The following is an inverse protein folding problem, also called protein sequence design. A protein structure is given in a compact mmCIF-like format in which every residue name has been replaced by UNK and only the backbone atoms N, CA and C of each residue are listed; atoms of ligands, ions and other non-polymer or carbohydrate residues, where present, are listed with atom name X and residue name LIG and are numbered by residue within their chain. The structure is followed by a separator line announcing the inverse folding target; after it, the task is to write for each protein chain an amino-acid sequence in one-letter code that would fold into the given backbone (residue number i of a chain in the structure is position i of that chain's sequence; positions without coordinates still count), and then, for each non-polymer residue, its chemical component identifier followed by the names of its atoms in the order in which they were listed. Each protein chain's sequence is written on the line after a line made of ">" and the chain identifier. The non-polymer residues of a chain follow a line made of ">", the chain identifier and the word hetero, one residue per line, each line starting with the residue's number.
data_IF_300629138933
#
_entry.id   IF_300629138933
#
_cell.length_a   1.000
_cell.length_b   1.000
_cell.length_c   1.000
_cell.angle_alpha   90.00
_cell.angle_beta   90.00
_cell.angle_gamma   90.00
#
_symmetry.space_group_name_H-M   'P 1'
#
loop_
_entity.id
_entity.type
_entity.pdbx_description
1 polymer ?
#
# COMPACT_ATOMS: atom_id res chain seq x y z
N UNK A 1 5.57 -34.19 -7.60
CA UNK A 1 5.96 -33.88 -5.68
C UNK A 1 5.55 -32.80 -5.13
N UNK A 2 4.51 -32.29 -4.61
CA UNK A 2 4.36 -30.52 -4.47
C UNK A 2 4.70 -30.17 -2.94
N UNK A 3 5.71 -29.90 -2.93
CA UNK A 3 6.40 -28.91 -1.95
C UNK A 3 4.97 -28.39 -1.54
N UNK A 4 4.41 -28.67 -0.62
CA UNK A 4 3.35 -27.69 0.36
C UNK A 4 4.21 -26.25 0.72
N UNK A 5 4.55 -25.48 0.10
CA UNK A 5 5.05 -24.55 0.51
C UNK A 5 4.10 -23.32 1.39
N UNK A 6 4.74 -23.05 2.87
CA UNK A 6 3.95 -22.42 3.88
C UNK A 6 4.36 -20.99 3.47
N UNK A 7 3.62 -20.83 2.54
CA UNK A 7 3.04 -19.29 2.03
C UNK A 7 2.71 -18.55 3.28
N UNK A 8 2.01 -19.19 3.95
CA UNK A 8 0.70 -18.12 4.93
C UNK A 8 -0.34 -17.43 4.26
N UNK A 9 -1.28 -16.54 4.93
CA UNK A 9 -2.77 -16.29 4.17
C UNK A 9 -2.35 -15.50 3.26
N UNK A 10 -2.67 -15.54 1.83
CA UNK A 10 -3.31 -14.21 0.79
C UNK A 10 -3.56 -13.11 1.60
N UNK A 11 -3.17 -12.04 1.51
CA UNK A 11 -3.55 -10.52 1.59
C UNK A 11 -3.97 -10.16 0.08
N UNK A 12 -3.04 -9.94 -0.96
CA UNK A 12 -3.97 -9.69 -2.13
C UNK A 12 -3.07 -10.45 -3.65
N UNK A 13 -3.37 -10.09 -4.43
CA UNK A 13 -3.31 -10.84 -5.76
C UNK A 13 -3.28 -9.88 -7.13
N UNK A 14 -1.83 -9.99 -7.77
CA UNK A 14 -2.48 -9.49 -8.96
C UNK A 14 -2.53 -10.65 -10.21
N UNK A 15 -3.49 -10.88 -10.85
CA UNK A 15 -3.75 -11.83 -11.28
C UNK A 15 -2.68 -12.07 -13.23
N UNK A 16 -2.17 -11.05 -13.60
CA UNK A 16 -1.70 -10.28 -14.77
C UNK A 16 -0.70 -9.41 -14.42
N UNK A 17 0.18 -9.47 -14.52
CA UNK A 17 1.38 -8.66 -14.17
C UNK A 17 1.86 -7.84 -15.65
N UNK A 18 1.33 -6.85 -15.74
CA UNK A 18 1.75 -6.04 -16.75
C UNK A 18 2.58 -6.14 -17.48
N UNK A 19 4.13 -6.19 -16.46
CA UNK A 19 5.47 -6.09 -16.94
C UNK A 19 6.68 -7.58 -17.05
N UNK A 20 5.73 -8.44 -17.16
CA UNK A 20 6.45 -9.81 -17.22
C UNK A 20 5.13 -11.20 -17.36
N UNK A 21 5.18 -11.31 -18.68
CA UNK A 21 4.71 -12.26 -18.92
C UNK A 21 3.16 -12.97 -18.70
N UNK A 22 2.12 -11.36 -18.33
CA UNK A 22 0.98 -11.56 -17.47
C UNK A 22 1.50 -12.67 -16.50
N UNK A 23 1.98 -12.93 -15.81
CA UNK A 23 2.39 -14.36 -14.49
C UNK A 23 1.55 -13.26 -13.33
N UNK A 24 0.69 -14.54 -12.52
CA UNK A 24 0.10 -14.01 -11.39
C UNK A 24 1.23 -13.78 -10.49
N UNK A 25 1.05 -12.70 -9.72
CA UNK A 25 2.10 -12.11 -8.10
C UNK A 25 1.25 -12.49 -7.26
N UNK A 26 1.37 -13.42 -6.21
CA UNK A 26 0.30 -13.26 -4.39
C UNK A 26 1.40 -12.59 -3.83
N UNK A 27 0.33 -11.89 -2.79
CA UNK A 27 1.43 -11.43 -1.41
C UNK A 27 1.08 -11.71 -0.27
N UNK A 28 1.37 -12.44 0.12
CA UNK A 28 0.77 -13.54 1.35
C UNK A 28 1.59 -12.61 2.77
N UNK A 29 0.80 -13.07 3.77
CA UNK A 29 1.14 -12.14 5.15
C UNK A 29 1.42 -13.89 5.65
N UNK A 30 2.70 -13.86 6.64
CA UNK A 30 3.18 -14.75 7.68
C UNK A 30 2.93 -14.39 9.21
N UNK A 31 2.54 -14.61 10.25
CA UNK A 31 2.53 -14.55 11.94
C UNK A 31 3.96 -15.19 12.11
N UNK A 32 5.02 -14.10 12.33
CA UNK A 32 6.09 -14.79 12.76
C UNK A 32 6.23 -14.42 14.31
N UNK A 33 7.49 -14.83 15.45
CA UNK A 33 7.71 -15.09 16.51
C UNK A 33 8.13 -13.23 16.46
N UNK A 34 8.93 -12.76 15.13
CA UNK A 34 9.37 -11.51 15.13
C UNK A 34 8.09 -9.99 14.53
N UNK A 35 7.10 -10.97 14.80
CA UNK A 35 6.20 -10.07 14.05
C UNK A 35 5.75 -10.47 13.05
N UNK A 36 4.70 -9.51 12.17
CA UNK A 36 3.76 -9.71 10.49
C UNK A 36 5.33 -10.11 9.94
N UNK A 37 5.29 -10.88 8.62
CA UNK A 37 6.25 -10.75 7.58
C UNK A 37 5.34 -10.95 6.27
N UNK A 38 5.73 -10.54 5.12
CA UNK A 38 5.35 -10.76 4.22
C UNK A 38 5.86 -11.16 2.77
N UNK A 39 5.51 -12.10 2.06
CA UNK A 39 6.03 -13.32 1.17
C UNK A 39 5.42 -12.75 -0.16
N UNK A 40 6.41 -12.37 -1.33
CA UNK A 40 5.73 -12.28 -2.49
C UNK A 40 6.01 -13.15 -3.66
N UNK A 41 5.17 -14.14 -3.80
CA UNK A 41 5.34 -15.17 -4.50
C UNK A 41 4.93 -15.55 -6.22
N UNK A 42 5.21 -16.34 -6.77
CA UNK A 42 4.35 -16.71 -7.96
C UNK A 42 4.50 -18.36 -8.54
N UNK A 43 3.85 -18.64 -9.09
CA UNK A 43 4.08 -20.32 -9.57
C UNK A 43 4.45 -20.82 -10.55
N UNK A 44 4.42 -19.21 -11.29
CA UNK A 44 5.08 -19.56 -12.39
C UNK A 44 6.51 -20.11 -13.40
N UNK A 45 6.73 -21.09 -13.60
CA UNK A 45 8.35 -21.67 -13.96
C UNK A 45 8.96 -21.27 -14.79
N UNK A 46 8.83 -19.31 -15.96
CA UNK A 46 9.19 -18.78 -16.76
C UNK A 46 10.78 -18.50 -16.32
N UNK A 47 11.52 -18.60 -16.96
CA UNK A 47 13.20 -17.84 -16.52
C UNK A 47 12.89 -16.26 -16.66
N UNK A 48 13.30 -15.36 -15.39
CA UNK A 48 13.01 -14.35 -14.91
C UNK A 48 11.70 -13.92 -14.48
N UNK A 49 11.43 -15.10 -13.56
CA UNK A 49 10.21 -14.65 -12.90
C UNK A 49 10.84 -14.55 -11.44
N UNK A 50 11.53 -14.90 -10.78
CA UNK A 50 12.42 -14.86 -9.77
C UNK A 50 13.01 -13.19 -9.60
N UNK A 51 13.68 -12.64 -10.60
CA UNK A 51 14.19 -11.07 -11.02
C UNK A 51 12.87 -10.35 -11.00
N UNK A 52 11.72 -10.45 -11.68
CA UNK A 52 10.72 -9.95 -11.16
C UNK A 52 10.28 -9.81 -10.03
N UNK A 53 9.80 -10.72 -8.88
CA UNK A 53 9.66 -10.94 -7.79
C UNK A 53 10.28 -10.54 -6.95
N UNK A 54 11.99 -10.31 -7.25
CA UNK A 54 13.05 -9.41 -6.63
C UNK A 54 12.78 -8.08 -6.08
N UNK A 55 12.05 -7.69 -8.24
CA UNK A 55 11.94 -6.32 -8.38
C UNK A 55 11.04 -5.51 -7.55
N UNK A 56 9.66 -6.41 -7.35
CA UNK A 56 8.68 -6.25 -7.08
C UNK A 56 8.55 -6.13 -5.51
N UNK A 57 9.51 -7.12 -4.41
CA UNK A 57 10.17 -7.01 -3.59
C UNK A 57 10.51 -5.16 -3.12
N UNK A 58 11.85 -5.23 -4.08
CA UNK A 58 12.42 -4.07 -3.93
C UNK A 58 11.81 -2.85 -3.92
N UNK A 59 11.24 -2.90 -4.51
CA UNK A 59 10.10 -1.47 -4.90
C UNK A 59 9.15 -1.45 -3.96
N UNK A 60 8.84 -2.46 -3.19
CA UNK A 60 8.00 -2.48 -1.74
C UNK A 60 9.09 -1.86 -1.01
N UNK A 61 10.18 -2.00 -0.45
CA UNK A 61 11.30 -1.34 0.27
C UNK A 61 11.11 -0.18 0.10
N UNK A 62 11.79 0.51 -0.81
CA UNK A 62 11.87 1.92 -1.27
C UNK A 62 10.47 2.95 -0.77
N UNK A 63 9.34 2.41 -2.12
CA UNK A 63 8.19 2.88 -1.75
C UNK A 63 7.28 2.78 -0.57
N UNK A 64 7.41 1.62 0.63
CA UNK A 64 7.30 2.08 1.60
C UNK A 64 7.59 1.81 3.06
N UNK A 65 9.41 1.47 2.19
CA UNK A 65 10.02 1.67 3.45
C UNK A 65 9.84 0.55 4.37
N UNK A 66 9.84 -0.64 4.14
CA UNK A 66 9.91 -2.17 4.48
C UNK A 66 11.13 -2.58 4.12
N UNK A 67 11.54 -3.56 5.42
CA UNK A 67 12.97 -4.13 5.44
C UNK A 67 12.91 -5.78 4.66
N UNK A 68 13.61 -6.42 4.33
CA UNK A 68 13.91 -7.57 4.23
C UNK A 68 14.61 -8.18 5.77
N UNK A 69 13.71 -9.49 5.65
CA UNK A 69 14.40 -10.05 6.90
C UNK A 69 15.42 -11.18 6.72
N UNK A 70 16.20 -12.21 7.23
CA UNK A 70 17.25 -13.04 6.98
C UNK A 70 16.40 -14.07 5.79
N UNK A 71 15.58 -14.70 6.53
CA UNK A 71 14.77 -15.35 5.28
C UNK A 71 13.87 -14.83 4.21
N UNK A 72 14.35 -13.52 4.41
CA UNK A 72 13.90 -13.44 2.43
C UNK A 72 12.32 -12.58 2.61
N UNK A 73 12.19 -12.47 3.59
CA UNK A 73 10.37 -11.68 3.61
C UNK A 73 10.42 -10.20 4.10
N UNK A 74 9.54 -9.03 3.89
CA UNK A 74 9.62 -8.06 4.08
C UNK A 74 8.78 -7.89 5.48
N UNK A 75 9.32 -6.79 5.80
CA UNK A 75 8.60 -6.57 7.51
C UNK A 75 8.30 -5.11 7.51
N UNK A 76 7.83 -4.41 8.05
CA UNK A 76 7.84 -3.02 8.74
C UNK A 76 8.63 -2.70 9.72
N UNK A 77 9.58 -1.93 9.82
CA UNK A 77 10.60 -1.54 11.32
C UNK A 77 10.26 -1.34 12.47
N UNK A 78 8.56 -0.94 12.51
CA UNK A 78 7.75 -0.81 13.30
C UNK A 78 7.16 -2.10 14.48
N UNK A 79 7.33 -3.52 13.71
CA UNK A 79 6.67 -4.73 13.85
C UNK A 79 4.93 -4.57 13.77
N UNK A 80 3.92 -3.45 13.32
CA UNK A 80 3.00 -3.90 13.21
C UNK A 80 2.94 -4.00 11.26
N UNK A 81 1.36 -4.96 11.03
CA UNK A 81 0.97 -4.98 9.61
C UNK A 81 0.70 -3.77 8.80
N UNK A 82 0.38 -3.29 9.53
CA UNK A 82 -0.25 -1.91 8.45
C UNK A 82 -1.23 -2.51 7.20
N UNK A 83 -2.43 -3.63 7.33
CA UNK A 83 -2.44 -4.38 6.38
C UNK A 83 -2.89 -3.73 5.29
N UNK A 84 -4.34 -3.00 5.39
CA UNK A 84 -4.70 -1.72 4.59
C UNK A 84 -3.84 -0.86 3.64
N UNK A 85 -2.53 -0.61 4.22
CA UNK A 85 -1.61 0.09 3.07
C UNK A 85 -0.57 -0.48 2.73
N UNK A 86 -0.40 -1.81 3.16
CA UNK A 86 0.72 -2.76 2.73
C UNK A 86 -0.21 -3.85 0.95
N UNK A 87 -1.68 -3.63 1.31
CA UNK A 87 -2.12 -4.20 0.42
C UNK A 87 -1.84 -2.99 -0.92
N UNK A 88 -2.21 -1.66 -0.60
CA UNK A 88 -2.12 -0.48 -1.63
C UNK A 88 -0.06 -0.34 -2.11
N UNK A 89 0.07 -0.62 -1.34
CA UNK A 89 1.91 -0.62 -1.58
C UNK A 89 2.15 -1.75 -2.49
N UNK A 90 1.46 -3.18 -2.52
CA UNK A 90 1.86 -4.26 -3.20
C UNK A 90 1.14 -4.08 -4.72
N UNK A 91 0.17 -3.57 -4.61
CA UNK A 91 -0.65 -3.03 -6.05
C UNK A 91 0.43 -1.70 -6.79
N UNK A 92 0.48 -0.92 -6.09
CA UNK A 92 1.97 0.11 -6.56
C UNK A 92 3.19 -0.35 -7.01
N UNK A 93 3.59 -1.30 -6.35
CA UNK A 93 5.26 -2.03 -6.54
C UNK A 93 4.90 -2.74 -7.79
N UNK A 94 3.77 -3.30 -8.50
CA UNK A 94 4.04 -4.48 -9.40
C UNK A 94 2.94 -3.60 -10.42
N UNK A 95 2.70 -1.57 -10.32
CA UNK A 95 2.64 -1.28 -11.31
C UNK A 95 3.93 -0.11 -11.73
N UNK A 96 5.11 -0.44 -11.03
CA UNK A 96 6.01 -0.15 -11.07
C UNK A 96 6.60 -0.76 -12.83
N UNK A 97 7.39 0.18 -13.76
CA UNK A 97 8.33 -0.54 -14.78
C UNK A 97 9.78 -0.63 -13.90
N UNK A 98 9.87 -1.84 -14.13
CA UNK A 98 11.02 -1.90 -14.18
C UNK A 98 12.34 -1.57 -15.01
N UNK A 99 12.54 -0.80 -15.50
CA UNK A 99 13.57 -0.11 -16.48
C UNK A 99 13.19 1.24 -15.88
N UNK A 100 12.32 1.50 -14.73
CA UNK A 100 12.65 2.94 -14.06
C UNK A 100 13.05 2.93 -12.76
N UNK A 101 13.92 3.81 -12.05
CA UNK A 101 14.22 4.22 -10.62
C UNK A 101 13.50 4.19 -9.70
N UNK A 102 12.68 3.24 -9.36
CA UNK A 102 11.59 3.41 -7.57
C UNK A 102 12.50 4.60 -6.65
N UNK A 103 11.91 5.74 -6.81
CA UNK A 103 11.67 6.42 -5.75
C UNK A 103 10.52 6.81 -4.73
N UNK A 104 11.55 7.31 -3.50
CA UNK A 104 10.07 7.23 -2.31
C UNK A 104 9.26 8.64 -2.82
N UNK A 105 7.60 8.18 -2.88
CA UNK A 105 7.02 9.43 -3.21
C UNK A 105 6.90 10.39 -2.39
N UNK A 106 6.48 12.12 -2.88
CA UNK A 106 6.86 13.05 -2.21
C UNK A 106 5.68 12.66 -1.08
N UNK A 107 5.49 13.68 -0.33
CA UNK A 107 4.57 14.15 0.89
C UNK A 107 3.67 15.62 0.53
N UNK A 108 3.69 15.45 -1.09
CA UNK A 108 2.48 16.37 -1.93
C UNK A 108 1.95 15.87 -2.69
N UNK A 109 0.53 16.17 -2.86
CA UNK A 109 0.20 15.88 -4.17
C UNK A 109 -1.04 17.42 -4.82
N UNK A 110 -1.08 17.02 -6.18
CA UNK A 110 -1.91 17.75 -6.38
C UNK A 110 -3.56 17.18 -6.21
N UNK A 111 -4.69 18.20 -5.63
CA UNK A 111 -5.82 17.72 -5.39
C UNK A 111 -6.63 17.86 -6.68
N UNK A 112 -6.49 17.22 -7.86
CA UNK A 112 -7.51 17.33 -8.82
C UNK A 112 -8.90 18.25 -8.89
N UNK A 113 -9.35 18.10 -7.67
CA UNK A 113 -10.96 18.64 -7.70
C UNK A 113 -10.70 19.64 -6.88
N UNK A 114 -9.85 20.49 -6.64
CA UNK A 114 -10.03 21.98 -6.00
C UNK A 114 -8.79 22.71 -6.66
N UNK A 115 -7.67 21.97 -7.08
CA UNK A 115 -6.51 22.54 -7.98
C UNK A 115 -5.62 23.03 -6.51
N UNK A 116 -5.63 22.40 -5.18
CA UNK A 116 -4.64 22.98 -4.42
C UNK A 116 -3.86 21.95 -4.30
N UNK A 117 -2.52 22.39 -4.12
CA UNK A 117 -1.20 21.36 -3.97
C UNK A 117 -1.62 20.89 -2.52
N UNK A 118 -1.75 19.50 -1.91
CA UNK A 118 -2.10 19.11 -1.25
C UNK A 118 -0.62 19.17 -0.45
N UNK A 119 -0.41 19.44 0.82
CA UNK A 119 0.96 18.80 1.59
C UNK A 119 0.74 18.21 3.44
N UNK A 120 1.47 16.89 3.49
CA UNK A 120 1.23 16.64 4.62
C UNK A 120 3.55 16.50 4.98
N UNK A 121 3.13 16.82 6.33
CA UNK A 121 4.24 16.90 7.07
C UNK A 121 4.27 16.18 8.06
N UNK A 122 5.53 15.21 8.26
CA UNK A 122 5.61 14.26 9.42
C UNK A 122 5.77 15.72 10.99
N UNK A 123 5.35 14.87 11.70
CA UNK A 123 5.75 15.82 12.98
C UNK A 123 6.29 14.80 14.21
N UNK A 124 6.67 13.81 13.64
CA UNK A 124 7.20 12.96 14.29
C UNK A 124 6.48 11.60 15.12
N UNK A 125 7.15 10.76 15.38
CA UNK A 125 5.71 9.54 16.58
C UNK A 125 4.62 9.55 15.80
N UNK A 126 4.68 8.93 14.59
CA UNK A 126 3.85 8.92 13.70
C UNK A 126 2.39 9.81 13.31
N UNK A 127 2.85 10.88 14.16
CA UNK A 127 1.75 11.90 13.74
C UNK A 127 2.07 12.49 12.32
N UNK A 128 1.26 12.69 11.54
CA UNK A 128 0.76 13.34 10.21
C UNK A 128 0.35 14.97 10.53
N UNK A 129 0.84 16.11 9.73
CA UNK A 129 -0.31 17.30 9.54
C UNK A 129 -0.53 17.74 7.94
N UNK A 130 -2.15 17.61 7.71
CA UNK A 130 -2.30 18.23 6.23
C UNK A 130 -2.38 19.55 6.02
N UNK A 131 -1.90 20.11 5.10
CA UNK A 131 -2.14 21.53 5.34
C UNK A 131 -2.28 21.59 2.98
N UNK A 132 -2.50 23.15 2.77
CA UNK A 132 -2.10 22.67 1.34
C UNK A 132 -1.78 24.58 0.85
N UNK A 133 -1.38 24.52 -0.27
CA UNK A 133 -0.72 25.86 -1.14
C UNK A 133 -1.85 26.25 -1.96
N UNK A 134 -2.34 27.21 -1.95
CA UNK A 134 -2.80 28.00 -3.45
C UNK A 134 -4.41 28.38 -2.37
N UNK A 135 -4.99 29.38 -3.37
CA UNK A 135 -6.63 29.52 -2.87
C UNK A 135 -7.62 28.86 -3.24
N UNK A 136 -8.74 28.00 -2.30
CA UNK A 136 -9.69 27.72 -2.71
C UNK A 136 -10.59 27.92 -1.59
N UNK A 137 -12.16 28.40 -1.78
CA UNK A 137 -13.09 28.28 -0.83
C UNK A 137 -13.70 27.13 -0.08
N UNK A 138 -13.10 26.24 -0.70
CA UNK A 138 -13.02 24.72 -0.75
C UNK A 138 -12.24 23.80 0.54
N UNK A 139 -11.27 25.07 0.75
CA UNK A 139 -9.14 24.43 1.13
C UNK A 139 -9.69 23.61 2.77
N UNK A 140 -10.63 24.13 3.88
CA UNK A 140 -10.47 23.14 4.43
C UNK A 140 -12.03 21.77 4.79
N UNK A 141 -12.14 21.82 4.06
CA UNK A 141 -13.04 20.62 3.74
C UNK A 141 -12.07 19.59 2.50
N UNK A 142 -11.14 20.05 1.99
CA UNK A 142 -10.29 19.33 1.24
C UNK A 142 -8.97 18.48 2.23
N UNK A 143 -8.81 19.41 3.08
CA UNK A 143 -8.30 19.42 3.78
C UNK A 143 -8.25 17.86 5.14
N UNK A 144 -9.65 18.06 5.59
CA UNK A 144 -10.17 17.12 6.42
C UNK A 144 -10.97 16.10 5.33
N UNK A 145 -11.44 16.10 4.23
CA UNK A 145 -11.33 14.65 2.95
C UNK A 145 -10.06 14.00 2.96
N UNK A 146 -8.86 14.93 2.89
CA UNK A 146 -7.21 14.25 2.17
C UNK A 146 -6.91 13.39 3.82
N UNK A 147 -7.15 14.20 5.18
CA UNK A 147 -6.73 13.56 6.08
C UNK A 147 -7.69 12.31 6.52
N UNK A 148 -9.01 12.30 6.32
CA UNK A 148 -10.06 10.95 6.41
C UNK A 148 -9.50 10.39 5.54
N UNK A 149 -8.91 10.10 4.19
CA UNK A 149 -8.47 9.74 3.33
C UNK A 149 -7.32 8.86 3.55
N UNK A 150 -6.34 9.41 3.91
CA UNK A 150 -5.31 8.83 5.01
C UNK A 150 -5.43 7.89 5.80
N UNK A 151 -6.04 8.37 6.87
CA UNK A 151 -6.29 7.05 8.02
C UNK A 151 -7.43 6.08 7.31
N UNK A 152 -8.33 6.02 6.04
CA UNK A 152 -9.25 5.05 5.51
C UNK A 152 -7.85 3.93 4.66
N UNK A 153 -7.52 4.79 4.25
CA UNK A 153 -6.07 3.94 3.53
C UNK A 153 -5.34 3.07 4.05
N UNK A 154 -4.73 4.23 5.49
CA UNK A 154 -3.62 3.60 6.09
C UNK A 154 -3.57 3.27 7.71
N UNK A 155 -5.00 2.95 7.70
CA UNK A 155 -4.93 2.75 9.47
C UNK A 155 -4.56 3.52 10.27
N UNK A 156 -4.77 4.67 10.15
CA UNK A 156 -4.50 5.67 10.82
C UNK A 156 -5.59 6.30 11.50
N UNK A 157 -5.22 6.92 13.07
CA UNK A 157 -6.15 7.24 13.76
C UNK A 157 -6.35 8.87 13.67
N UNK A 158 -7.70 9.33 14.08
CA UNK A 158 -7.91 10.57 14.58
C UNK A 158 -6.96 11.35 15.52
N UNK A 159 -6.74 12.49 15.14
CA UNK A 159 -5.88 13.04 16.57
C UNK A 159 -6.88 14.20 17.17
N UNK A 160 -7.50 14.13 18.46
CA UNK A 160 -8.44 14.65 19.32
C UNK A 160 -8.15 16.04 19.10
N UNK A 161 -9.35 16.70 18.72
CA UNK A 161 -9.23 18.41 18.73
C UNK A 161 -8.80 18.82 16.94
N UNK A 162 -7.85 17.79 16.67
CA UNK A 162 -7.37 17.75 15.17
C UNK A 162 -7.93 17.51 13.87
N UNK A 163 -8.66 17.90 13.16
CA UNK A 163 -8.84 17.60 11.49
C UNK A 163 -8.36 17.42 10.35
N UNK A 164 -7.11 18.03 10.72
CA UNK A 164 -6.15 18.41 10.14
C UNK A 164 -5.01 17.33 9.88
N UNK A 165 -5.23 16.76 11.40
CA UNK A 165 -4.03 15.54 11.79
C UNK A 165 -4.66 13.83 11.71
N UNK A 166 -3.73 13.25 11.27
CA UNK A 166 -3.73 11.83 11.63
C UNK A 166 -2.67 11.01 12.17
N UNK A 167 -2.71 9.85 13.00
CA UNK A 167 -1.28 9.50 13.61
C UNK A 167 -1.45 7.79 13.49
N UNK A 168 -0.38 7.42 12.98
CA UNK A 168 -0.45 5.35 12.63
C UNK A 168 -0.11 5.47 14.45
N UNK A 169 -1.30 4.03 14.96
CA UNK A 169 -1.20 3.97 15.94
C UNK A 169 0.10 3.09 16.96
N UNK A 170 1.04 2.87 15.79
CA UNK A 170 2.34 2.24 16.36
C UNK A 170 3.52 3.31 16.84
N UNK A 171 3.12 4.75 16.90
CA UNK A 171 4.08 5.65 17.23
C UNK A 171 5.16 5.78 16.01
N UNK A 172 5.12 5.09 15.33
CA UNK A 172 6.49 4.92 14.11
C UNK A 172 6.01 5.99 12.81
N UNK A 173 7.02 6.62 12.80
CA UNK A 173 7.19 7.41 11.06
C UNK A 173 6.98 6.45 10.26
N UNK A 174 6.35 6.18 8.95
CA UNK A 174 5.46 5.94 7.69
C UNK A 174 5.65 7.12 6.29
N UNK A 175 6.83 7.80 6.45
CA UNK A 175 6.70 8.73 5.33
C UNK A 175 6.78 8.49 3.75
N UNK A 176 7.63 6.95 4.08
CA UNK A 176 7.71 6.12 2.54
C UNK A 176 6.21 5.89 1.84
N UNK A 177 5.48 5.46 3.12
CA UNK A 177 4.46 4.68 3.14
C UNK A 177 3.09 6.24 2.62
N UNK A 178 3.30 7.34 3.74
CA UNK A 178 2.58 7.98 3.30
C UNK A 178 2.46 8.63 2.12
N UNK A 179 3.59 8.42 1.35
CA UNK A 179 3.62 9.27 0.00
C UNK A 179 2.75 8.56 -1.17
N UNK A 180 2.88 6.78 -0.56
CA UNK A 180 2.04 5.92 -1.67
C UNK A 180 0.41 5.74 -1.44
N UNK A 181 0.28 6.58 -0.08
CA UNK A 181 -1.09 6.38 0.12
C UNK A 181 -1.81 8.01 -0.15
N UNK A 182 -1.22 8.71 -0.24
CA UNK A 182 -1.82 10.38 -0.41
C UNK A 182 -1.59 10.39 -1.94
N UNK A 183 -1.33 9.79 -3.07
CA UNK A 183 -1.71 9.60 -4.40
C UNK A 183 -3.03 9.49 -4.26
N UNK A 184 -4.20 8.95 -3.32
CA UNK A 184 -5.57 8.11 -4.03
C UNK A 184 -5.99 8.92 -2.67
N UNK A 185 -5.85 9.43 -1.69
CA UNK A 185 -6.29 10.15 -0.41
C UNK A 185 -7.49 11.01 -0.71
N UNK A 186 -6.34 12.34 -1.74
CA UNK A 186 -7.96 13.29 -2.04
C UNK A 186 -9.22 12.61 -2.79
N UNK A 187 -9.30 11.39 -3.04
CA UNK A 187 -10.07 10.25 -4.10
C UNK A 187 -11.10 8.97 -3.52
N UNK A 188 -10.36 8.90 -1.92
CA UNK A 188 -10.36 7.69 -1.56
C UNK A 188 -11.66 6.95 -1.60
N UNK A 189 -12.80 7.56 -2.01
CA UNK A 189 -14.14 6.42 -2.68
C UNK A 189 -13.48 5.67 -3.62
N UNK A 190 -12.97 6.46 -4.88
CA UNK A 190 -12.76 5.71 -5.66
C UNK A 190 -11.82 4.74 -5.84
N UNK A 191 -10.74 5.03 -5.21
CA UNK A 191 -9.98 4.04 -4.36
C UNK A 191 -9.75 3.11 -3.82
N UNK A 192 -10.84 3.03 -2.82
CA UNK A 192 -11.61 1.86 -2.16
C UNK A 192 -12.70 1.17 -3.20
N UNK A 193 -13.16 2.02 -3.84
CA UNK A 193 -13.63 0.98 -4.73
C UNK A 193 -13.15 0.14 -5.60
N UNK A 194 -12.02 0.79 -6.53
CA UNK A 194 -11.10 -0.01 -7.06
C UNK A 194 -10.61 -1.34 -6.31
N UNK A 195 -10.22 -1.20 -5.33
CA UNK A 195 -9.86 -1.83 -4.90
C UNK A 195 -10.67 -3.55 -4.55
N UNK A 196 -12.04 -3.05 -3.90
CA UNK A 196 -13.38 -3.88 -3.99
C UNK A 196 -13.63 -4.55 -5.32
N UNK A 197 -12.97 -4.24 -6.26
CA UNK A 197 -13.57 -4.52 -7.81
C UNK A 197 -12.54 -5.68 -7.91
N UNK A 198 -10.90 -5.03 -7.57
CA UNK A 198 -9.87 -6.29 -7.73
C UNK A 198 -9.84 -7.22 -6.54
N UNK A 199 -10.47 -7.30 -5.54
CA UNK A 199 -10.84 -8.41 -4.66
C UNK A 199 -11.97 -9.24 -5.30
N UNK A 200 -13.21 -8.67 -5.65
CA UNK A 200 -14.29 -9.56 -6.06
C UNK A 200 -13.53 -10.12 -7.68
N UNK A 201 -12.35 -9.78 -8.60
CA UNK A 201 -12.34 -10.08 -9.64
C UNK A 201 -11.45 -11.41 -9.65
N UNK A 202 -12.04 -13.22 -10.52
CA UNK A 202 -11.65 -14.13 -10.25
C UNK A 202 -11.96 -15.08 -8.80
N UNK A 203 -13.12 -14.41 -7.97
CA UNK A 203 -13.84 -15.42 -7.28
C UNK A 203 -14.74 -16.01 -8.08
N UNK A 204 -14.72 -17.20 -8.63
CA UNK A 204 -15.54 -18.22 -9.08
C UNK A 204 -16.66 -18.54 -7.74
N UNK A 205 -17.67 -18.24 -7.57
CA UNK A 205 -18.65 -18.63 -6.86
C UNK A 205 -18.28 -20.47 -6.56
N UNK A 206 -18.15 -20.50 -5.45
CA UNK A 206 -18.07 -21.89 -4.91
C UNK A 206 -19.02 -22.62 -5.65
N UNK A 207 -18.94 -23.78 -6.48
CA UNK A 207 -20.49 -24.62 -6.59
C UNK A 207 -21.56 -24.86 -5.64
N UNK A 208 -21.47 -24.60 -4.79
CA UNK A 208 -22.29 -24.23 -3.56
C UNK A 208 -23.04 -23.39 -3.67
N UNK A 209 -22.88 -22.21 -3.99
CA UNK A 209 -23.58 -20.80 -3.89
C UNK A 209 -24.30 -20.92 -5.61
N UNK A 210 -24.43 -21.63 -6.28
CA UNK A 210 -25.07 -21.70 -7.78
C UNK A 210 -26.33 -22.43 -7.56
N UNK A 211 -27.19 -22.45 -6.00
CA UNK A 211 -28.37 -22.82 -6.25
C UNK A 211 -29.65 -21.84 -6.07
#
# INVERSE_FOLDING_TARGET
>A
MGLTKDLGYRIELVSMDPHFHNITIAFHRQDLDTGPAYLINSYSVKDGTDDRIAFVRGAMQTLGGMVTTSAGLLQFPCGEPHELACRRLFLDACKVDPDSTVNVRPLYVLDKKSGLDMVVSSLGDGFYNVSSKGESKKKASRISALTGGLMKLGELHAVEGREDQAAFPCGHAHDALVGVLLVRAPNVRAALREQELAATRGVLASPSQQR
#
